data_IF_917378106751
#
_entry.id   IF_917378106751
#
_cell.length_a   1.000
_cell.length_b   1.000
_cell.length_c   1.000
_cell.angle_alpha   90.00
_cell.angle_beta   90.00
_cell.angle_gamma   90.00
#
_symmetry.space_group_name_H-M   'P 1'
#
loop_
_entity.id
_entity.type
_entity.pdbx_description
1 polymer ?
#
# COMPACT_ATOMS: atom_id res chain seq x y z
N UNK A 1 66.49 -6.35 -0.85
CA UNK A 1 65.46 -5.53 -1.64
C UNK A 1 63.69 -5.76 -0.98
N UNK A 2 64.08 -4.77 -0.35
CA UNK A 2 62.75 -4.77 0.73
C UNK A 2 62.11 -3.69 0.12
N UNK A 3 60.40 -4.35 -0.25
CA UNK A 3 59.46 -3.41 -1.19
C UNK A 3 59.22 -2.18 0.54
N UNK A 4 59.23 -1.09 0.01
CA UNK A 4 58.42 -0.41 0.95
C UNK A 4 57.19 -0.67 1.05
N UNK A 5 56.46 -1.10 2.48
CA UNK A 5 55.24 -1.34 2.81
C UNK A 5 54.38 -0.08 2.70
N UNK A 6 53.64 0.53 1.81
CA UNK A 6 52.74 2.17 1.39
C UNK A 6 51.63 1.83 2.50
N UNK A 7 52.07 1.83 3.82
CA UNK A 7 51.28 2.59 4.59
C UNK A 7 50.06 3.73 4.49
N UNK A 8 48.77 3.40 3.97
CA UNK A 8 47.80 4.39 3.69
C UNK A 8 47.78 5.47 5.00
N UNK A 9 47.54 6.93 4.60
CA UNK A 9 47.89 7.81 5.71
C UNK A 9 45.89 7.49 6.56
N UNK A 10 46.15 7.91 7.45
CA UNK A 10 45.56 7.28 9.11
C UNK A 10 43.80 8.28 8.43
N UNK A 11 43.89 9.15 7.66
CA UNK A 11 42.70 9.88 7.49
C UNK A 11 41.84 9.06 6.17
N UNK A 12 42.49 8.39 5.25
CA UNK A 12 41.44 7.92 4.26
C UNK A 12 40.54 6.03 4.72
N UNK A 13 41.11 5.82 5.70
CA UNK A 13 40.50 4.55 6.27
C UNK A 13 39.21 4.92 7.18
N UNK A 14 39.31 6.21 7.50
CA UNK A 14 38.17 6.43 8.43
C UNK A 14 37.13 7.21 7.24
N UNK A 15 37.57 7.80 6.14
CA UNK A 15 36.66 8.22 4.81
C UNK A 15 35.79 7.09 4.17
N UNK A 16 36.64 5.77 3.83
CA UNK A 16 36.08 4.77 3.20
C UNK A 16 35.22 3.62 4.15
N UNK A 17 35.66 4.02 5.62
CA UNK A 17 34.81 3.03 6.65
C UNK A 17 33.58 3.95 6.72
N UNK A 18 33.47 5.76 6.63
CA UNK A 18 31.96 6.43 6.49
C UNK A 18 31.67 5.92 5.65
N UNK A 19 32.15 6.19 3.95
CA UNK A 19 31.25 5.55 2.62
C UNK A 19 30.64 4.41 2.88
N UNK A 20 31.46 3.44 3.48
CA UNK A 20 30.67 1.55 3.61
C UNK A 20 29.42 1.42 4.30
N UNK A 21 29.51 2.73 5.25
CA UNK A 21 28.28 2.67 6.35
C UNK A 21 27.47 3.38 5.70
N UNK A 22 27.37 4.35 5.21
CA UNK A 22 26.49 4.85 4.14
C UNK A 22 26.03 4.41 2.85
N UNK A 23 26.47 3.65 2.32
CA UNK A 23 26.15 2.59 1.62
C UNK A 23 25.67 1.59 2.21
N UNK A 24 25.04 0.85 3.03
CA UNK A 24 24.71 -0.19 3.32
C UNK A 24 23.71 0.35 4.01
N UNK A 25 23.67 1.63 4.78
CA UNK A 25 22.38 2.20 5.19
C UNK A 25 21.03 2.76 4.02
N UNK A 26 21.93 3.29 2.79
CA UNK A 26 21.59 3.18 1.58
C UNK A 26 20.54 2.27 1.01
N UNK A 27 21.55 0.74 0.88
CA UNK A 27 20.85 -0.15 0.55
C UNK A 27 19.45 -0.90 1.27
N UNK A 28 19.91 -1.04 2.74
CA UNK A 28 18.80 -0.64 3.93
C UNK A 28 17.46 -0.25 4.10
N UNK A 29 17.90 1.31 3.72
CA UNK A 29 16.89 2.38 3.35
C UNK A 29 16.00 1.73 1.92
N UNK A 30 16.33 1.14 0.90
CA UNK A 30 16.31 0.92 -0.19
C UNK A 30 15.28 -0.32 -0.06
N UNK A 31 15.84 -0.81 0.45
CA UNK A 31 15.05 -2.11 0.91
C UNK A 31 13.81 -2.07 1.37
N UNK A 32 14.01 -1.40 2.43
CA UNK A 32 12.96 -1.42 3.45
C UNK A 32 11.64 -0.39 2.81
N UNK A 33 11.64 0.26 1.74
CA UNK A 33 11.05 1.06 0.82
C UNK A 33 10.21 0.32 -0.54
N UNK A 34 11.33 -0.45 -0.81
CA UNK A 34 10.18 -1.26 -1.96
C UNK A 34 9.41 -2.17 -0.62
N UNK A 35 9.94 -2.80 0.14
CA UNK A 35 8.78 -3.02 0.74
C UNK A 35 7.59 -2.78 1.28
N UNK A 36 7.83 -1.15 1.56
CA UNK A 36 6.65 -0.63 2.49
C UNK A 36 5.65 -0.42 0.94
N UNK A 37 6.67 -0.07 -0.25
CA UNK A 37 5.51 0.30 -1.68
C UNK A 37 4.67 -1.21 -1.69
N UNK A 38 5.27 -2.45 -1.80
CA UNK A 38 4.65 -3.59 -2.30
C UNK A 38 3.52 -3.87 -1.13
N UNK A 39 3.80 -3.26 0.52
CA UNK A 39 2.50 -3.62 1.26
C UNK A 39 1.48 -2.62 0.82
N UNK A 40 1.70 -1.34 -0.04
CA UNK A 40 0.35 -0.59 -0.11
C UNK A 40 0.04 -1.10 -1.56
N UNK A 41 0.53 -1.66 -2.49
CA UNK A 41 -0.02 -2.20 -3.67
C UNK A 41 -0.97 -3.43 -3.00
N UNK A 42 -0.34 -4.34 -2.15
CA UNK A 42 -1.06 -5.26 -2.23
C UNK A 42 -2.37 -4.99 -1.35
N UNK A 43 -2.27 -3.41 -0.42
CA UNK A 43 -3.09 -3.24 0.71
C UNK A 43 -4.20 -2.51 -0.91
N UNK A 44 -3.60 -2.19 -2.02
CA UNK A 44 -4.58 -1.52 -3.08
C UNK A 44 -5.48 -2.79 -3.57
N UNK A 45 -4.36 -3.68 -4.13
CA UNK A 45 -5.19 -5.27 -4.54
C UNK A 45 -6.57 -5.80 -3.64
N UNK A 46 -6.37 -5.65 -2.61
CA UNK A 46 -7.42 -6.29 -1.50
C UNK A 46 -8.92 -5.49 -1.62
N UNK A 47 -8.35 -4.16 -1.41
CA UNK A 47 -9.54 -3.22 -1.72
C UNK A 47 -9.84 -3.13 -2.96
N UNK A 48 -9.28 -3.12 -4.33
CA UNK A 48 -10.25 -3.21 -5.28
C UNK A 48 -10.61 -4.80 -5.74
N UNK A 49 -10.40 -5.46 -4.63
CA UNK A 49 -11.18 -7.37 -4.83
C UNK A 49 -12.58 -7.35 -3.97
N UNK A 50 -12.58 -5.90 -3.00
CA UNK A 50 -13.53 -5.75 -2.27
C UNK A 50 -14.49 -4.98 -2.92
N UNK A 51 -14.06 -3.87 -3.72
CA UNK A 51 -14.95 -2.91 -4.43
C UNK A 51 -15.76 -3.89 -6.00
N UNK A 52 -14.85 -5.17 -6.55
CA UNK A 52 -15.56 -6.05 -7.31
C UNK A 52 -16.59 -6.39 -6.75
N UNK A 53 -16.28 -7.46 -5.40
CA UNK A 53 -17.44 -8.34 -5.11
C UNK A 53 -18.84 -7.05 -4.81
N UNK A 54 -18.41 -5.75 -4.26
CA UNK A 54 -19.49 -4.93 -4.07
C UNK A 54 -20.37 -4.44 -5.20
N UNK A 55 -19.44 -4.74 -6.10
CA UNK A 55 -19.60 -4.03 -7.48
C UNK A 55 -20.71 -4.97 -8.25
N UNK A 56 -20.44 -6.38 -8.13
CA UNK A 56 -21.43 -7.68 -7.91
C UNK A 56 -21.84 -7.34 -7.49
N UNK A 57 -22.58 -7.27 -6.59
CA UNK A 57 -23.80 -7.46 -5.45
C UNK A 57 -24.33 -6.48 -5.63
N UNK A 58 -23.78 -5.21 -6.21
CA UNK A 58 -24.87 -4.14 -6.88
C UNK A 58 -25.45 -4.76 -7.91
N UNK A 59 -25.12 -4.95 -9.06
CA UNK A 59 -25.90 -5.34 -10.52
C UNK A 59 -26.72 -6.96 -9.80
N UNK A 60 -26.49 -7.36 -9.09
CA UNK A 60 -27.32 -8.64 -8.47
C UNK A 60 -29.16 -7.84 -8.12
N UNK A 61 -28.22 -6.99 -6.81
CA UNK A 61 -29.36 -6.06 -6.58
C UNK A 61 -30.38 -5.15 -8.24
N UNK A 62 -29.53 -4.67 -8.78
CA UNK A 62 -30.22 -4.22 -9.81
C UNK A 62 -31.39 -5.17 -10.25
N UNK A 63 -30.23 -6.31 -11.01
CA UNK A 63 -31.56 -7.14 -11.75
C UNK A 63 -32.16 -7.72 -10.90
N UNK A 64 -32.46 -8.06 -9.24
CA UNK A 64 -33.21 -8.41 -8.95
C UNK A 64 -34.72 -7.54 -8.70
N UNK A 65 -34.60 -5.74 -8.71
CA UNK A 65 -35.23 -4.97 -8.74
C UNK A 65 -36.37 -5.10 -10.01
N UNK A 66 -35.39 -5.09 -11.61
CA UNK A 66 -35.56 -5.44 -12.80
C UNK A 66 -36.52 -6.51 -12.92
N UNK A 67 -36.04 -7.79 -12.67
CA UNK A 67 -36.75 -9.00 -12.75
C UNK A 67 -37.82 -9.23 -11.43
N UNK A 68 -39.46 -9.53 -11.77
CA UNK A 68 -39.90 -9.92 -11.14
C UNK A 68 -40.26 -12.02 -10.55
N UNK A 69 -38.97 -12.34 -11.36
CA UNK A 69 -38.24 -13.69 -11.30
C UNK A 69 -37.32 -13.81 -11.23
N UNK A 70 -37.14 -14.41 -9.78
CA UNK A 70 -35.81 -14.49 -9.19
C UNK A 70 -34.83 -15.44 -9.93
N UNK A 71 -33.97 -15.07 -10.56
CA UNK A 71 -32.35 -15.47 -10.57
C UNK A 71 -31.56 -15.75 -9.79
N UNK A 72 -31.50 -16.85 -9.10
CA UNK A 72 -30.02 -17.00 -8.01
C UNK A 72 -29.11 -17.31 -8.51
N UNK A 73 -28.47 -16.37 -8.69
CA UNK A 73 -27.10 -17.26 -9.73
C UNK A 73 -26.35 -18.47 -9.83
N UNK A 74 -25.41 -18.51 -10.62
CA UNK A 74 -24.68 -19.70 -11.10
C UNK A 74 -25.67 -20.68 -11.66
N UNK A 75 -25.92 -20.72 -13.03
CA UNK A 75 -26.40 -21.95 -14.13
C UNK A 75 -27.08 -22.81 -13.97
N UNK A 76 -27.69 -22.85 -12.44
CA UNK A 76 -28.44 -23.35 -12.05
C UNK A 76 -29.74 -22.90 -11.86
N UNK A 77 -30.95 -23.76 -12.48
CA UNK A 77 -32.69 -23.30 -12.72
C UNK A 77 -33.07 -23.79 -12.05
N UNK A 78 -33.30 -23.62 -10.65
CA UNK A 78 -34.28 -24.15 -9.73
C UNK A 78 -35.68 -23.42 -9.54
N UNK A 79 -36.53 -23.81 -10.04
CA UNK A 79 -38.19 -23.23 -9.84
C UNK A 79 -38.53 -23.28 -8.26
N UNK A 80 -37.28 -22.04 -7.50
CA UNK A 80 -38.25 -22.23 -6.20
C UNK A 80 -38.91 -20.43 -6.35
N UNK A 81 -39.96 -20.33 -5.97
CA UNK A 81 -40.47 -19.41 -5.54
C UNK A 81 -40.29 -18.92 -4.50
N UNK A 82 -39.48 -17.68 -4.55
CA UNK A 82 -38.66 -16.66 -2.87
C UNK A 82 -40.32 -15.86 -2.56
N UNK A 83 -40.99 -15.80 -1.59
CA UNK A 83 -42.21 -15.25 -1.15
C UNK A 83 -41.81 -13.78 -1.49
N UNK A 84 -40.93 -13.56 -0.84
CA UNK A 84 -40.45 -11.62 -0.47
C UNK A 84 -38.70 -11.25 -1.12
N UNK A 85 -38.62 -11.05 -2.08
CA UNK A 85 -37.20 -10.24 -2.82
C UNK A 85 -37.09 -8.89 -2.34
N UNK A 86 -37.66 -8.28 -1.06
CA UNK A 86 -37.66 -7.00 -0.50
C UNK A 86 -36.75 -6.81 -0.02
N UNK A 87 -35.52 -7.85 0.84
CA UNK A 87 -34.50 -7.57 1.35
C UNK A 87 -33.94 -9.02 1.34
N UNK A 88 -32.10 -8.02 1.22
CA UNK A 88 -31.53 -9.24 1.39
C UNK A 88 -30.45 -9.42 3.28
N UNK A 89 -30.13 -10.32 2.94
CA UNK A 89 -29.11 -10.21 4.04
C UNK A 89 -27.43 -10.44 3.47
N UNK A 90 -26.80 -9.07 3.68
CA UNK A 90 -25.76 -8.60 3.56
C UNK A 90 -24.92 -9.14 4.92
N UNK A 91 -23.59 -9.69 5.19
CA UNK A 91 -22.42 -9.98 6.04
C UNK A 91 -22.01 -8.95 5.93
N UNK A 92 -21.73 -8.73 7.45
CA UNK A 92 -21.15 -7.37 8.23
C UNK A 92 -19.78 -8.09 8.73
N UNK A 93 -19.46 -9.21 8.23
CA UNK A 93 -18.02 -10.33 9.18
C UNK A 93 -18.60 -10.84 10.19
N UNK A 94 -17.68 -11.85 10.84
CA UNK A 94 -17.41 -11.73 12.20
C UNK A 94 -18.65 -12.88 12.20
N UNK A 95 -19.23 -13.50 11.28
CA UNK A 95 -20.73 -14.19 11.56
C UNK A 95 -21.87 -13.70 11.58
N UNK A 96 -22.45 -12.22 11.51
CA UNK A 96 -22.99 -11.54 11.57
C UNK A 96 -23.32 -10.76 10.22
N UNK A 97 -24.80 -10.79 10.25
CA UNK A 97 -25.35 -10.40 9.10
C UNK A 97 -26.87 -9.62 9.21
N UNK A 98 -27.21 -8.77 8.42
CA UNK A 98 -27.72 -7.31 8.64
C UNK A 98 -29.22 -7.54 7.13
N UNK A 99 -30.07 -7.71 7.68
CA UNK A 99 -31.13 -7.82 6.47
C UNK A 99 -31.15 -6.06 6.66
N UNK A 100 -31.38 -6.20 4.75
CA UNK A 100 -31.58 -4.54 4.67
C UNK A 100 -32.59 -4.47 3.33
N UNK A 101 -33.34 -3.34 3.32
CA UNK A 101 -33.81 -3.88 1.70
C UNK A 101 -33.23 -3.13 0.99
N UNK A 102 -33.45 -3.75 -0.08
CA UNK A 102 -33.00 -3.39 -1.68
C UNK A 102 -32.17 -1.93 -2.01
N UNK A 103 -32.79 -1.08 -1.46
CA UNK A 103 -32.32 0.72 -1.68
C UNK A 103 -31.44 1.09 -0.35
N UNK A 104 -31.68 0.14 0.89
CA UNK A 104 -31.07 0.09 2.09
C UNK A 104 -29.14 -0.51 1.84
N UNK A 105 -29.28 -1.74 0.98
CA UNK A 105 -28.28 -2.25 0.72
C UNK A 105 -27.16 -1.59 -0.48
N UNK A 106 -27.52 -0.80 -1.70
CA UNK A 106 -27.40 -0.30 -2.64
C UNK A 106 -26.68 1.22 -1.84
N UNK A 107 -27.41 2.01 -0.54
CA UNK A 107 -26.51 2.95 0.01
C UNK A 107 -25.28 2.45 1.11
N UNK A 108 -25.39 1.39 1.55
CA UNK A 108 -24.35 0.71 2.16
C UNK A 108 -23.20 0.11 1.07
N UNK A 109 -23.66 -0.12 0.13
CA UNK A 109 -22.28 -0.24 -1.12
C UNK A 109 -21.40 0.19 -1.33
N UNK A 110 -22.36 2.07 -1.91
CA UNK A 110 -22.02 2.82 -1.72
C UNK A 110 -20.75 3.77 -0.56
N UNK A 111 -21.55 3.62 0.76
CA UNK A 111 -20.93 4.44 1.97
C UNK A 111 -20.15 3.08 2.05
N UNK A 112 -19.75 2.05 2.07
CA UNK A 112 -18.23 0.96 2.23
C UNK A 112 -17.80 1.33 1.02
N UNK A 113 -18.44 1.65 -0.35
CA UNK A 113 -17.05 1.93 -1.28
C UNK A 113 -16.22 2.98 -1.20
N UNK A 114 -16.93 4.11 -0.69
CA UNK A 114 -16.36 5.26 -0.30
C UNK A 114 -15.32 5.16 0.75
N UNK A 115 -15.62 4.52 2.09
CA UNK A 115 -14.68 4.27 3.05
C UNK A 115 -13.15 3.90 2.51
N UNK A 116 -13.83 2.63 1.98
CA UNK A 116 -12.50 1.63 1.56
C UNK A 116 -11.37 2.54 0.68
N UNK A 117 -12.01 3.18 -0.13
CA UNK A 117 -11.08 4.19 -1.39
C UNK A 117 -10.76 5.22 -0.46
N UNK A 118 -10.91 5.70 0.52
CA UNK A 118 -10.41 6.92 1.58
C UNK A 118 -9.49 6.53 2.37
N UNK A 119 -9.89 5.24 2.86
CA UNK A 119 -8.77 5.01 3.68
C UNK A 119 -7.84 4.19 2.64
N UNK A 120 -7.50 3.69 1.35
CA UNK A 120 -6.24 3.64 0.68
C UNK A 120 -5.72 4.69 0.22
N UNK A 121 -6.61 6.07 -0.21
CA UNK A 121 -5.99 6.98 -0.04
C UNK A 121 -4.91 7.59 1.10
N UNK A 122 -5.65 7.32 2.39
CA UNK A 122 -4.77 8.15 3.29
C UNK A 122 -3.34 7.30 3.62
N UNK A 123 -3.45 5.73 3.58
CA UNK A 123 -2.23 4.60 3.61
C UNK A 123 -1.41 5.06 2.66
N UNK A 124 -1.77 5.29 1.32
CA UNK A 124 -1.01 5.99 0.26
C UNK A 124 0.10 7.34 0.61
N UNK A 125 -0.84 8.26 1.03
CA UNK A 125 -0.46 9.35 1.52
C UNK A 125 0.73 9.50 2.25
N UNK A 126 0.36 8.72 3.42
CA UNK A 126 1.38 8.37 4.92
C UNK A 126 2.45 7.50 4.21
N UNK A 127 2.21 6.79 3.35
CA UNK A 127 3.58 5.63 2.96
C UNK A 127 4.29 7.14 1.84
N UNK A 128 4.19 7.83 1.19
CA UNK A 128 4.37 8.78 0.47
C UNK A 128 5.32 9.33 1.38
N UNK A 129 4.69 10.10 2.17
CA UNK A 129 5.17 11.64 3.18
C UNK A 129 6.56 10.60 4.26
N UNK A 130 6.32 9.12 4.34
CA UNK A 130 7.53 8.62 5.12
C UNK A 130 8.73 8.73 3.88
N UNK A 131 8.61 8.05 2.98
CA UNK A 131 9.23 8.50 1.39
C UNK A 131 10.21 9.62 1.50
N UNK A 132 9.35 10.44 1.40
CA UNK A 132 9.68 12.09 1.41
C UNK A 132 10.75 12.32 2.43
N UNK A 133 10.39 11.85 3.70
CA UNK A 133 11.07 12.16 5.02
C UNK A 133 12.72 11.45 4.73
N UNK A 134 12.64 9.94 4.42
CA UNK A 134 13.31 9.35 4.30
C UNK A 134 14.97 9.65 2.90
N UNK A 135 13.98 10.63 2.00
CA UNK A 135 15.34 10.75 1.07
C UNK A 135 15.21 12.24 1.21
N UNK A 136 14.50 13.10 1.71
CA UNK A 136 15.26 14.26 2.67
C UNK A 136 16.18 13.58 3.30
N UNK A 137 16.19 13.17 4.55
CA UNK A 137 17.40 12.78 5.48
C UNK A 137 18.41 11.99 4.81
N UNK A 138 18.46 11.46 3.46
CA UNK A 138 19.59 10.84 2.67
C UNK A 138 20.30 11.85 1.43
N UNK A 139 19.50 12.94 1.45
CA UNK A 139 20.06 14.10 0.60
C UNK A 139 20.89 14.95 1.10
N UNK A 140 20.37 15.15 2.39
CA UNK A 140 20.68 15.58 3.43
C UNK A 140 22.29 15.49 3.98
N UNK A 141 22.24 14.14 4.44
CA UNK A 141 23.79 13.30 4.48
C UNK A 141 24.56 13.43 3.18
N UNK A 142 24.13 13.10 1.52
CA UNK A 142 25.27 13.28 0.62
C UNK A 142 25.55 14.74 0.71
N UNK A 143 24.91 15.73 1.25
CA UNK A 143 25.39 17.16 1.28
C UNK A 143 26.45 17.01 2.04
N UNK A 144 26.57 16.74 3.16
CA UNK A 144 27.46 17.22 5.04
C UNK A 144 28.31 16.32 3.79
N UNK A 145 28.57 14.54 3.44
CA UNK A 145 29.45 13.98 3.01
C UNK A 145 29.91 15.18 1.83
N UNK A 146 29.51 15.31 0.87
CA UNK A 146 30.09 16.01 -0.40
C UNK A 146 30.83 17.37 0.18
N UNK A 147 30.39 18.14 1.27
CA UNK A 147 31.29 19.08 2.40
C UNK A 147 32.32 18.66 2.60
N UNK A 148 32.37 17.06 3.34
CA UNK A 148 33.77 16.98 4.19
C UNK A 148 35.01 16.71 3.29
N UNK A 149 34.73 16.41 1.77
CA UNK A 149 35.38 16.89 0.30
C UNK A 149 36.57 17.73 0.08
N UNK A 150 36.71 18.98 1.36
CA UNK A 150 37.55 19.89 0.84
C UNK A 150 38.97 19.21 1.30
N UNK A 151 40.32 19.50 0.05
CA UNK A 151 41.37 19.76 0.98
C UNK A 151 41.81 20.58 1.87
N UNK A 152 42.41 19.62 3.09
CA UNK A 152 43.14 20.43 3.72
C UNK A 152 44.20 21.24 3.29
N UNK A 153 43.69 22.93 3.70
CA UNK A 153 44.49 23.63 3.16
C UNK A 153 46.60 23.31 3.70
N UNK A 154 47.26 23.30 3.22
CA UNK A 154 48.40 23.10 3.34
C UNK A 154 49.09 24.65 4.01
N UNK A 155 49.07 23.77 5.44
CA UNK A 155 50.05 25.24 6.36
C UNK A 155 51.36 24.91 5.86
N UNK A 156 51.46 26.12 5.90
CA UNK A 156 52.14 26.90 5.89
C UNK A 156 54.51 26.54 5.90
#
# INVERSE_FOLDING_TARGET
PEEPIMAMPPKRWAVEATRERVLRHKAFISDMLQRDLRKVLDHQDKIHEQLAKYLQLRNVIERLQEAKHSEFGCNFFTDTVVPDTSCIYVALGYGFFLELTLAEALKFIDRKSSLLTELSNSLTKDSMNKKAHIHMLLEGLRELQGLQNFPEKPHH
#
